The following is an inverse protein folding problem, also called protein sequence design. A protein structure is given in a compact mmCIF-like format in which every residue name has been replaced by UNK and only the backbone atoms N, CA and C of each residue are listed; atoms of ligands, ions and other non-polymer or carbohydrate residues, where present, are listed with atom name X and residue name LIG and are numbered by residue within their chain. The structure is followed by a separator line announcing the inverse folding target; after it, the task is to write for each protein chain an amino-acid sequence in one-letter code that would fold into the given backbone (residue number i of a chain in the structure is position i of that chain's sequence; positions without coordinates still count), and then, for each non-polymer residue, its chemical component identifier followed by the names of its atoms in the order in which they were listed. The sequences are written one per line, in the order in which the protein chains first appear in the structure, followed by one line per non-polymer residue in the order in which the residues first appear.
data_IF_036881950164
#
_entry.id   IF_036881950164
#
_cell.length_a   1.000
_cell.length_b   1.000
_cell.length_c   1.000
_cell.angle_alpha   90.00
_cell.angle_beta   90.00
_cell.angle_gamma   90.00
#
_symmetry.space_group_name_H-M   'P 1'
#
loop_
_entity.id
_entity.type
_entity.pdbx_description
1 polymer ?
#
# COMPACT_ATOMS: atom_id res chain seq x y z
N UNK A 1 8.38 9.52 -15.61
CA UNK A 1 8.32 10.59 -14.34
C UNK A 1 8.18 10.13 -12.85
N UNK A 2 8.79 9.93 -11.82
CA UNK A 2 8.59 9.61 -9.93
C UNK A 2 7.68 10.57 -9.97
N UNK A 3 6.25 9.90 -9.50
CA UNK A 3 4.72 10.46 -8.27
C UNK A 3 5.52 11.10 -7.44
N UNK A 4 6.66 11.16 -7.36
CA UNK A 4 7.59 12.09 -6.37
C UNK A 4 7.90 12.94 -6.41
N UNK A 5 8.18 13.56 -7.60
CA UNK A 5 8.88 14.59 -7.90
C UNK A 5 8.05 15.59 -8.48
N UNK A 6 6.87 14.95 -8.79
CA UNK A 6 5.42 16.06 -9.34
C UNK A 6 4.61 16.45 -8.17
N UNK A 7 4.86 15.65 -6.98
CA UNK A 7 4.75 15.86 -5.78
C UNK A 7 5.00 17.43 -5.08
N UNK A 8 6.67 17.56 -5.41
CA UNK A 8 7.11 18.55 -4.43
C UNK A 8 6.80 19.56 -5.13
N UNK A 9 6.69 19.74 -6.45
CA UNK A 9 5.95 21.30 -7.39
C UNK A 9 4.33 21.65 -6.17
N UNK A 10 3.84 20.42 -6.31
CA UNK A 10 1.90 20.88 -5.47
C UNK A 10 2.70 21.45 -3.76
N UNK A 11 3.57 20.76 -3.70
CA UNK A 11 4.28 21.47 -1.97
C UNK A 11 3.90 22.56 -1.60
N UNK A 12 5.75 23.18 -2.73
CA UNK A 12 5.98 24.33 -2.93
C UNK A 12 4.46 25.46 -2.85
N UNK A 13 3.61 25.31 -3.53
CA UNK A 13 2.71 25.83 -4.04
C UNK A 13 1.75 26.35 -2.71
N UNK A 14 1.83 25.03 -2.43
CA UNK A 14 0.83 24.56 -0.88
C UNK A 14 1.33 25.49 0.14
N UNK A 15 2.58 25.15 0.03
CA UNK A 15 3.62 26.03 1.27
C UNK A 15 3.42 27.65 1.16
N UNK A 16 3.76 28.37 0.07
CA UNK A 16 3.56 29.48 -0.18
C UNK A 16 2.15 30.01 -0.02
N UNK A 17 0.79 29.44 -0.17
CA UNK A 17 -0.14 29.74 0.18
C UNK A 17 -0.43 30.10 1.14
N UNK A 18 0.01 29.28 2.01
CA UNK A 18 -0.22 29.05 3.81
C UNK A 18 1.13 30.06 4.59
N UNK A 19 1.81 30.24 3.74
CA UNK A 19 2.66 31.12 4.05
C UNK A 19 2.58 32.78 4.05
N UNK A 20 1.84 33.08 3.01
CA UNK A 20 1.26 34.46 2.70
C UNK A 20 0.14 34.40 2.92
N UNK A 21 -0.99 33.48 3.34
CA UNK A 21 -2.30 33.81 3.69
C UNK A 21 -1.79 33.94 5.23
N UNK A 22 -0.87 34.05 6.18
CA UNK A 22 -0.74 34.12 7.75
C UNK A 22 -0.51 35.93 7.79
N UNK A 23 -0.23 36.66 6.43
CA UNK A 23 -0.08 37.91 6.79
C UNK A 23 -1.62 38.31 6.79
N UNK A 24 -0.94 40.19 7.19
CA UNK A 24 -2.76 40.32 7.62
C UNK A 24 -3.06 41.35 6.97
N UNK A 25 -2.00 41.54 5.84
CA UNK A 25 -2.97 42.71 4.33
C UNK A 25 -2.19 41.41 3.13
N UNK A 26 -3.13 41.86 2.59
CA UNK A 26 -3.61 40.48 1.25
C UNK A 26 -3.40 41.73 0.34
N UNK A 27 -2.38 41.50 -0.83
CA UNK A 27 -2.49 42.68 -2.09
C UNK A 27 -2.46 41.70 -3.11
N UNK A 28 -2.83 40.55 -3.68
CA UNK A 28 -3.17 39.94 -4.75
C UNK A 28 -2.98 38.40 -4.95
N UNK A 29 -3.69 37.67 -5.93
CA UNK A 29 -3.51 36.46 -6.26
C UNK A 29 -1.98 36.14 -6.22
N UNK A 30 -1.05 36.65 -6.88
CA UNK A 30 0.14 37.31 -7.18
C UNK A 30 1.47 36.81 -6.50
N UNK A 31 0.87 37.29 -5.01
CA UNK A 31 1.63 36.86 -3.92
C UNK A 31 1.76 35.30 -3.88
N UNK A 32 0.93 34.42 -4.11
CA UNK A 32 0.64 33.47 -4.23
C UNK A 32 1.06 32.33 -5.11
N UNK A 33 1.60 33.11 -6.29
CA UNK A 33 2.19 32.21 -7.49
C UNK A 33 3.45 32.19 -7.69
N UNK A 34 4.30 31.09 -8.09
CA UNK A 34 5.78 30.95 -8.58
C UNK A 34 5.42 31.10 -10.34
N UNK A 35 6.93 31.41 -10.84
CA UNK A 35 7.01 31.44 -12.26
C UNK A 35 7.87 30.05 -12.69
N UNK A 36 7.80 29.60 -13.27
CA UNK A 36 8.70 28.11 -13.81
C UNK A 36 10.14 27.99 -13.50
N UNK A 37 10.61 29.54 -13.12
CA UNK A 37 12.26 29.42 -12.99
C UNK A 37 12.58 29.58 -11.82
N UNK A 38 11.45 30.42 -10.71
CA UNK A 38 11.38 30.00 -9.59
C UNK A 38 10.93 28.79 -8.94
N UNK A 39 10.49 27.88 -9.48
CA UNK A 39 10.21 26.30 -9.02
C UNK A 39 11.51 25.69 -9.61
N UNK A 40 12.00 26.29 -10.66
CA UNK A 40 13.10 25.80 -11.37
C UNK A 40 14.63 25.87 -10.39
N UNK A 41 14.50 27.07 -9.42
CA UNK A 41 15.44 27.68 -8.61
C UNK A 41 15.34 26.64 -7.57
N UNK A 42 14.09 26.86 -6.79
CA UNK A 42 14.01 25.84 -5.35
C UNK A 42 13.84 24.41 -5.86
N UNK A 43 13.77 23.65 -6.78
CA UNK A 43 13.91 22.27 -7.01
C UNK A 43 14.70 21.65 -7.91
N UNK A 44 16.06 22.60 -8.65
CA UNK A 44 16.60 21.72 -8.96
C UNK A 44 16.37 20.81 -10.35
N UNK A 45 15.36 21.22 -10.56
CA UNK A 45 15.04 19.95 -12.26
C UNK A 45 15.05 20.18 -13.47
N UNK A 46 14.93 19.65 -14.17
CA UNK A 46 15.13 20.21 -15.83
C UNK A 46 14.00 21.11 -16.06
N UNK A 47 14.04 22.40 -16.83
CA UNK A 47 12.84 22.93 -16.96
C UNK A 47 12.19 22.64 -17.92
N UNK A 48 12.26 21.51 -18.70
CA UNK A 48 11.43 20.58 -19.68
C UNK A 48 10.62 19.90 -18.42
N UNK A 49 11.25 19.37 -17.18
CA UNK A 49 9.94 18.57 -16.49
C UNK A 49 9.13 19.21 -15.76
N UNK A 50 9.36 20.75 -15.51
CA UNK A 50 8.46 21.61 -14.77
C UNK A 50 7.89 21.96 -15.72
N UNK A 51 7.50 22.14 -16.66
CA UNK A 51 7.06 22.39 -17.42
C UNK A 51 5.40 21.15 -17.87
N UNK A 52 6.21 19.96 -18.29
CA UNK A 52 5.10 18.81 -18.35
C UNK A 52 4.32 18.56 -16.92
N UNK A 53 5.04 18.73 -15.73
CA UNK A 53 4.46 18.60 -14.58
C UNK A 53 3.51 19.65 -13.96
N UNK A 54 3.44 20.66 -14.71
CA UNK A 54 2.66 22.02 -14.49
C UNK A 54 1.77 22.03 -15.42
N UNK A 55 1.64 22.04 -16.78
CA UNK A 55 0.47 21.52 -17.53
C UNK A 55 -0.27 20.24 -16.93
N UNK A 56 0.58 18.94 -16.66
CA UNK A 56 -0.08 17.93 -16.15
C UNK A 56 -1.06 18.34 -15.26
N UNK A 57 -0.81 19.13 -13.74
CA UNK A 57 -1.47 19.70 -12.94
C UNK A 57 -2.71 21.18 -12.78
N UNK A 58 -2.35 22.00 -14.36
CA UNK A 58 -3.20 22.89 -14.66
C UNK A 58 -4.39 21.90 -15.34
N UNK A 59 -4.09 20.95 -16.22
CA UNK A 59 -5.35 19.86 -17.02
C UNK A 59 -6.12 19.45 -15.57
N UNK A 60 -5.70 19.02 -14.58
CA UNK A 60 -5.90 18.28 -13.44
C UNK A 60 -6.68 19.45 -12.77
N UNK A 61 -6.55 20.51 -12.45
CA UNK A 61 -7.30 21.84 -12.26
C UNK A 61 -6.63 21.72 -10.60
N UNK A 62 -5.59 21.41 -10.53
CA UNK A 62 -4.55 21.58 -9.04
C UNK A 62 -3.69 22.76 -9.41
N UNK A 63 -3.87 23.42 -10.25
CA UNK A 63 -3.15 25.07 -10.11
C UNK A 63 -3.95 25.72 -11.48
N UNK A 64 -4.09 27.07 -11.18
CA UNK A 64 -4.16 28.17 -12.63
C UNK A 64 -2.75 29.06 -12.75
N UNK A 65 -3.08 29.67 -13.70
CA UNK A 65 -2.41 30.35 -14.47
C UNK A 65 -2.49 32.06 -14.09
N UNK A 66 -1.64 32.73 -13.62
CA UNK A 66 -1.52 33.96 -13.56
C UNK A 66 -0.40 34.86 -14.17
N UNK A 67 -0.82 36.35 -14.44
CA UNK A 67 0.37 37.11 -14.72
C UNK A 67 0.52 38.43 -14.42
N UNK A 68 1.54 39.10 -14.58
CA UNK A 68 1.43 40.70 -14.05
C UNK A 68 1.05 41.21 -14.77
N UNK A 69 0.19 42.55 -14.59
CA UNK A 69 -0.33 43.34 -15.74
C UNK A 69 0.72 44.15 -16.50
N UNK A 70 2.29 44.50 -16.06
CA UNK A 70 3.34 44.71 -16.75
C UNK A 70 4.15 43.56 -17.36
N UNK A 71 3.54 42.49 -16.80
CA UNK A 71 4.51 41.08 -17.86
C UNK A 71 3.70 40.18 -18.45
N UNK A 72 2.90 40.15 -19.28
CA UNK A 72 1.72 39.43 -19.64
C UNK A 72 2.62 37.79 -19.99
N UNK A 73 4.03 38.66 -20.12
CA UNK A 73 5.08 37.05 -20.77
C UNK A 73 5.44 36.17 -20.03
N UNK A 74 5.08 36.59 -18.58
CA UNK A 74 5.98 35.60 -17.39
C UNK A 74 4.54 34.92 -16.69
N UNK A 75 4.15 34.00 -17.36
CA UNK A 75 3.37 32.54 -16.61
C UNK A 75 3.60 32.42 -15.33
N UNK A 76 2.81 32.48 -14.42
CA UNK A 76 2.84 31.88 -13.23
C UNK A 76 2.19 30.99 -12.52
N UNK A 77 2.06 30.28 -11.67
CA UNK A 77 1.63 29.01 -11.14
C UNK A 77 0.93 29.53 -9.79
N UNK A 78 -0.49 29.31 -9.04
CA UNK A 78 -0.97 29.11 -7.95
C UNK A 78 -1.42 27.83 -7.80
N UNK A 79 -1.84 27.57 -6.67
CA UNK A 79 -2.27 26.35 -6.54
C UNK A 79 -3.89 26.25 -6.17
N UNK A 80 -5.16 25.77 -6.59
CA UNK A 80 -6.19 26.13 -6.44
C UNK A 80 -6.29 25.19 -4.96
N UNK A 81 -8.07 25.32 -5.09
CA UNK A 81 -8.38 24.67 -4.17
C UNK A 81 -8.54 22.89 -3.93
N UNK A 82 -8.67 22.50 -5.39
CA UNK A 82 -8.58 21.17 -5.43
C UNK A 82 -7.17 20.86 -5.86
N UNK A 83 -6.13 21.42 -6.08
CA UNK A 83 -4.46 21.19 -5.21
C UNK A 83 -4.24 20.97 -4.26
N UNK A 84 -5.09 21.96 -3.29
CA UNK A 84 -4.61 22.10 -2.01
C UNK A 84 -5.22 20.45 -1.34
N UNK A 85 -6.24 20.57 -1.53
CA UNK A 85 -6.43 18.96 -1.00
C UNK A 85 -6.35 17.70 -1.83
N UNK A 86 -5.73 17.58 -2.86
CA UNK A 86 -4.54 16.63 -3.47
C UNK A 86 -3.58 16.52 -2.78
N UNK A 87 -2.96 17.59 -2.73
CA UNK A 87 -1.71 18.00 -1.59
C UNK A 87 -1.97 17.45 -0.36
N UNK A 88 -3.11 17.57 0.67
CA UNK A 88 -3.84 17.15 1.68
C UNK A 88 -3.71 15.60 1.86
N UNK A 89 -4.87 15.30 0.82
CA UNK A 89 -5.22 13.88 0.78
C UNK A 89 -3.79 13.10 0.54
N UNK A 90 -3.01 13.76 -0.16
CA UNK A 90 -1.44 12.23 -0.32
C UNK A 90 -0.38 12.59 1.01
N UNK A 91 -0.84 13.92 1.93
CA UNK A 91 -0.13 13.85 2.89
C UNK A 91 -0.52 12.76 4.36
N UNK A 92 -1.93 12.80 3.95
CA UNK A 92 -2.76 12.00 5.20
C UNK A 92 -2.82 11.19 4.69
N UNK A 93 -3.26 10.59 3.19
CA UNK A 93 -3.32 8.60 3.58
C UNK A 93 -1.82 8.44 3.49
N UNK A 94 -0.72 8.95 3.26
CA UNK A 94 0.72 8.47 3.57
C UNK A 94 1.02 8.47 5.07
N UNK A 95 0.00 9.37 5.84
CA UNK A 95 0.53 9.21 7.09
C UNK A 95 -0.57 8.59 7.90
N UNK A 96 -1.68 7.78 7.30
CA UNK A 96 -2.94 7.65 7.80
C UNK A 96 -2.60 5.48 7.62
N UNK A 97 -1.88 5.45 6.44
CA UNK A 97 -1.11 3.96 6.04
C UNK A 97 -0.08 4.02 6.88
N UNK A 98 0.56 4.75 7.33
CA UNK A 98 2.06 4.74 8.06
C UNK A 98 1.27 4.63 10.12
N UNK A 99 -0.03 4.99 10.50
CA UNK A 99 -0.30 5.16 11.58
C UNK A 99 -1.57 3.79 11.96
N UNK A 100 -2.32 3.60 11.04
CA UNK A 100 -3.06 2.61 11.25
C UNK A 100 -2.64 1.02 11.43
N UNK A 101 -1.27 0.85 11.62
CA UNK A 101 -0.92 -0.71 12.33
C UNK A 101 -2.20 -0.91 13.85
N UNK A 102 -3.17 -0.31 14.13
CA UNK A 102 -3.70 -0.58 15.16
C UNK A 102 -5.06 -1.26 14.39
N UNK A 103 -5.01 -1.66 13.06
CA UNK A 103 -6.02 -2.04 12.27
C UNK A 103 -5.45 -3.56 11.85
N UNK A 104 -4.04 -3.07 11.60
CA UNK A 104 -3.40 -4.30 10.69
C UNK A 104 -3.17 -5.38 12.27
N UNK A 105 -3.12 -4.98 13.63
CA UNK A 105 -3.24 -5.59 14.32
C UNK A 105 -4.33 -6.81 14.65
N UNK A 106 -5.51 -6.59 14.82
CA UNK A 106 -6.98 -7.10 14.95
C UNK A 106 -6.68 -7.93 13.83
N UNK A 107 -6.75 -7.34 11.90
CA UNK A 107 -6.81 -8.06 11.21
C UNK A 107 -6.34 -9.69 10.76
N UNK A 108 -4.39 -8.78 11.14
CA UNK A 108 -4.03 -10.51 11.38
C UNK A 108 -4.42 -11.11 12.47
N UNK A 109 -4.71 -10.86 13.85
CA UNK A 109 -4.89 -11.93 14.84
C UNK A 109 -6.04 -12.29 14.25
N UNK A 110 -7.42 -12.15 13.54
CA UNK A 110 -8.27 -12.46 13.29
C UNK A 110 -8.38 -13.37 11.82
N UNK A 111 -7.46 -13.59 11.27
CA UNK A 111 -7.07 -14.28 10.27
C UNK A 111 -5.93 -15.02 10.78
N UNK A 112 -5.09 -15.04 11.86
CA UNK A 112 -5.07 -16.31 12.36
C UNK A 112 -5.65 -17.12 12.87
N UNK A 113 -6.52 -16.61 13.61
CA UNK A 113 -7.45 -17.36 14.44
C UNK A 113 -8.28 -17.99 13.92
N UNK A 114 -8.65 -17.52 12.42
CA UNK A 114 -9.23 -18.58 11.44
C UNK A 114 -8.53 -19.41 10.85
N UNK A 115 -7.44 -19.46 10.55
CA UNK A 115 -6.28 -20.38 9.58
C UNK A 115 -6.06 -21.38 10.75
N UNK A 116 -5.63 -20.85 11.66
CA UNK A 116 -4.68 -21.69 12.85
C UNK A 116 -5.72 -22.95 13.38
N UNK A 117 -6.89 -23.05 13.48
CA UNK A 117 -7.62 -24.20 14.12
C UNK A 117 -7.87 -24.92 12.81
N UNK A 118 -8.21 -24.47 11.48
CA UNK A 118 -8.59 -25.20 10.45
C UNK A 118 -6.67 -25.90 10.03
N UNK A 119 -6.02 -25.64 9.97
CA UNK A 119 -4.70 -25.94 9.56
C UNK A 119 -4.50 -27.31 10.58
N UNK A 120 -4.75 -26.56 12.33
CA UNK A 120 -4.65 -27.99 12.60
C UNK A 120 -5.80 -29.31 12.76
N UNK A 121 -6.78 -28.97 12.50
CA UNK A 121 -7.73 -29.60 12.34
C UNK A 121 -7.66 -30.60 11.14
N UNK A 122 -6.94 -30.02 9.98
CA UNK A 122 -6.76 -31.30 8.68
C UNK A 122 -5.59 -31.67 9.03
N UNK A 123 -4.62 -31.00 10.14
CA UNK A 123 -3.76 -32.06 10.49
C UNK A 123 -3.87 -33.51 11.11
N UNK A 124 -4.99 -33.13 12.36
CA UNK A 124 -5.34 -34.37 13.30
C UNK A 124 -6.10 -35.06 12.56
N UNK A 125 -7.05 -34.73 11.42
CA UNK A 125 -7.98 -35.93 10.53
C UNK A 125 -6.79 -36.64 10.11
N UNK A 126 -5.97 -36.07 8.95
CA UNK A 126 -4.35 -37.14 8.33
C UNK A 126 -3.79 -37.39 9.53
N UNK A 127 -3.90 -37.76 10.57
CA UNK A 127 -3.21 -38.34 11.82
C UNK A 127 -3.99 -39.58 12.07
N UNK A 128 -5.28 -39.79 11.94
CA UNK A 128 -6.42 -40.59 12.31
C UNK A 128 -6.28 -41.20 11.45
N UNK A 129 -6.33 -40.90 9.94
CA UNK A 129 -6.24 -41.61 9.06
C UNK A 129 -5.24 -42.57 8.80
N UNK A 130 -3.62 -42.36 9.15
CA UNK A 130 -2.71 -42.84 9.37
C UNK A 130 -2.69 -43.77 10.22
N UNK A 131 -3.33 -43.90 11.36
CA UNK A 131 -3.35 -44.31 12.71
C UNK A 131 -4.72 -45.52 12.32
N UNK A 132 -5.59 -45.41 12.01
CA UNK A 132 -6.36 -46.55 11.44
C UNK A 132 -5.74 -47.01 10.14
N UNK A 133 -4.95 -46.97 9.08
CA UNK A 133 -4.46 -47.93 8.44
C UNK A 133 -3.66 -48.71 8.80
N UNK A 134 -2.99 -47.94 10.12
CA UNK A 134 -1.87 -48.38 10.44
C UNK A 134 -2.59 -50.29 11.57
N UNK A 135 -3.43 -49.68 12.54
CA UNK A 135 -4.66 -50.87 12.96
C UNK A 135 -4.81 -51.87 12.35
N UNK A 136 -5.51 -51.82 10.71
CA UNK A 136 -5.87 -52.37 9.82
C UNK A 136 -4.77 -53.45 9.47
N UNK A 137 -3.48 -52.78 8.85
CA UNK A 137 -2.29 -53.53 9.02
C UNK A 137 -1.91 -54.88 9.88
N UNK A 138 -2.06 -54.66 10.88
CA UNK A 138 -1.57 -55.09 12.20
C UNK A 138 -2.26 -56.00 12.76
N UNK A 139 -3.68 -56.17 12.30
CA UNK A 139 -4.78 -56.85 12.30
C UNK A 139 -4.27 -57.92 11.71
N UNK A 140 -4.29 -57.57 10.28
CA UNK A 140 -4.19 -58.58 9.05
C UNK A 140 -3.05 -59.21 9.01
N UNK A 141 -1.85 -58.38 9.65
CA UNK A 141 -0.94 -59.63 10.21
C UNK A 141 -0.81 -60.75 11.15
N UNK A 142 -1.36 -60.43 12.18
CA UNK A 142 -2.33 -61.16 13.05
C UNK A 142 -2.74 -62.39 12.86
N UNK A 143 -3.83 -61.90 11.94
CA UNK A 143 -4.35 -63.05 11.54
C UNK A 143 -3.84 -64.09 10.58
N UNK A 144 -2.66 -63.31 9.69
CA UNK A 144 -2.18 -64.37 9.02
C UNK A 144 -1.09 -65.08 9.82
N UNK A 145 -0.36 -64.76 11.00
CA UNK A 145 0.15 -65.52 11.54
C UNK A 145 -0.84 -66.23 12.60
N UNK A 146 -1.71 -66.36 13.01
CA UNK A 146 -1.90 -67.15 13.57
C UNK A 146 -2.98 -68.40 12.67
N UNK A 147 -3.14 -67.99 11.13
CA UNK A 147 -3.13 -68.85 9.93
C UNK A 147 -1.95 -69.58 10.14
N UNK A 148 -1.26 -69.47 10.03
CA UNK A 148 0.20 -69.98 9.35
C UNK A 148 0.74 -70.78 10.59
N UNK A 149 0.34 -70.44 12.04
CA UNK A 149 0.34 -71.25 13.11
C UNK A 149 0.14 -72.43 13.12
N UNK A 150 -1.36 -72.03 12.72
CA UNK A 150 -2.29 -73.51 12.71
C UNK A 150 -2.12 -74.64 11.44
N UNK A 151 -1.61 -74.01 10.40
CA UNK A 151 -1.00 -74.57 9.47
C UNK A 151 0.23 -75.00 9.67
N UNK A 152 0.87 -74.67 10.32
CA UNK A 152 2.57 -75.66 10.85
C UNK A 152 2.03 -76.73 11.65
N UNK A 153 0.92 -75.95 12.14
CA UNK A 153 0.29 -77.31 13.72
C UNK A 153 0.19 -78.43 12.62
N UNK A 154 -0.82 -78.12 11.79
CA UNK A 154 -1.42 -79.80 10.93
C UNK A 154 -0.43 -80.28 10.37
N UNK A 155 0.77 -79.46 9.83
CA UNK A 155 1.83 -80.20 8.98
C UNK A 155 2.77 -81.10 9.74
N UNK A 156 3.20 -80.51 11.14
CA UNK A 156 4.06 -81.46 11.92
C UNK A 156 3.22 -82.69 13.01
N UNK A 157 1.97 -83.15 12.51
CA UNK A 157 0.76 -84.06 13.03
C UNK A 157 0.60 -84.74 11.80
N UNK A 158 1.20 -84.93 10.46
CA UNK A 158 1.62 -86.03 9.94
C UNK A 158 2.90 -86.65 9.45
#
# INVERSE_FOLDING_TARGET
MSSYKKYKILKILADLKRENSLRPIRYDELEFSLSAEEINDRLKYPMRDISVICDDFYTLGFIQLTSYDGQPDIVRYYITENGEQAHFDRLYLNKLWYKDNRFLIPLTVSIIAIIFPVAVSIFDTSKLERIEKLEKELDSLRVELKLNSVKNRNESVK
#
